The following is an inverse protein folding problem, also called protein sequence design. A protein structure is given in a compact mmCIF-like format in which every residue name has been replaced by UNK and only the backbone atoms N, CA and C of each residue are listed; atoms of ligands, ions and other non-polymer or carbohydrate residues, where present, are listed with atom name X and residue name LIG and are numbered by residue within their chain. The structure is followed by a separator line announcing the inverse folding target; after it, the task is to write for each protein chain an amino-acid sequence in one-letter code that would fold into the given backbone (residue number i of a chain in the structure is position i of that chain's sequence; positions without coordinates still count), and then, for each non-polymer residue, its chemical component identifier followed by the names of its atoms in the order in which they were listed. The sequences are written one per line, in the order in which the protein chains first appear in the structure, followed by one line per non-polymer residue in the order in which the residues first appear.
data_IF_390362348539
#
_entry.id   IF_390362348539
#
_cell.length_a   1.000
_cell.length_b   1.000
_cell.length_c   1.000
_cell.angle_alpha   90.00
_cell.angle_beta   90.00
_cell.angle_gamma   90.00
#
_symmetry.space_group_name_H-M   'P 1'
#
loop_
_entity.id
_entity.type
_entity.pdbx_description
1 polymer ?
#
# COMPACT_ATOMS: atom_id res chain seq x y z
N UNK A 1 40.48 23.35 14.74
CA UNK A 1 39.95 22.04 14.13
C UNK A 1 39.48 21.21 14.99
N UNK A 2 40.64 20.18 15.95
CA UNK A 2 40.17 19.74 16.77
C UNK A 2 38.60 19.91 18.00
N UNK A 3 38.95 20.99 18.41
CA UNK A 3 38.02 21.34 19.11
C UNK A 3 36.32 21.85 18.28
N UNK A 4 36.87 22.23 17.28
CA UNK A 4 35.24 22.12 16.03
C UNK A 4 35.09 21.05 15.39
N UNK A 5 35.58 19.89 15.81
CA UNK A 5 35.07 18.53 15.84
C UNK A 5 34.17 18.29 16.54
N UNK A 6 34.87 18.14 18.19
CA UNK A 6 33.95 17.78 19.00
C UNK A 6 32.84 18.80 19.60
N UNK A 7 32.49 20.06 18.98
CA UNK A 7 31.74 20.76 19.06
C UNK A 7 30.04 20.75 18.22
N UNK A 8 30.76 20.19 16.90
CA UNK A 8 30.10 19.70 15.50
C UNK A 8 29.91 18.07 15.66
N UNK A 9 30.55 17.19 16.61
CA UNK A 9 29.72 16.10 17.40
C UNK A 9 28.93 16.07 18.07
N UNK A 10 29.05 17.14 19.25
CA UNK A 10 27.87 17.43 19.94
C UNK A 10 26.13 18.17 19.29
N UNK A 11 26.89 18.91 18.63
CA UNK A 11 25.35 19.40 17.60
C UNK A 11 24.90 18.25 17.08
N UNK A 12 25.73 17.18 16.13
CA UNK A 12 25.05 16.55 15.38
C UNK A 12 24.20 15.09 16.12
N UNK A 13 25.09 14.64 17.56
CA UNK A 13 24.55 13.78 18.33
C UNK A 13 23.03 14.39 18.95
N UNK A 14 23.17 16.08 19.62
CA UNK A 14 21.86 16.65 19.73
C UNK A 14 20.94 17.15 18.61
N UNK A 15 21.06 17.14 17.39
CA UNK A 15 20.10 17.11 16.11
C UNK A 15 19.52 15.64 16.27
N UNK A 16 20.14 14.46 16.25
CA UNK A 16 19.39 13.47 16.51
C UNK A 16 18.59 12.84 17.37
N UNK A 17 19.29 13.12 18.86
CA UNK A 17 18.22 12.73 19.65
C UNK A 17 17.07 14.08 19.65
N UNK A 18 17.02 15.23 19.47
CA UNK A 18 15.84 16.00 19.23
C UNK A 18 15.25 15.51 18.02
N UNK A 19 15.56 15.01 16.88
CA UNK A 19 15.14 14.30 15.78
C UNK A 19 14.24 13.11 15.46
N UNK A 20 14.57 12.21 16.29
CA UNK A 20 14.31 10.69 16.60
C UNK A 20 13.57 10.95 17.29
N UNK A 21 13.73 11.43 18.68
CA UNK A 21 13.10 11.18 19.75
C UNK A 21 11.46 11.57 19.62
N UNK A 22 11.02 12.55 18.95
CA UNK A 22 9.94 13.24 18.78
C UNK A 22 9.22 12.08 17.50
N UNK A 23 9.52 11.18 16.73
CA UNK A 23 9.75 10.06 15.90
C UNK A 23 9.15 8.99 16.18
N UNK A 24 10.02 8.73 17.18
CA UNK A 24 9.46 7.19 18.16
C UNK A 24 8.44 7.73 19.44
N UNK A 25 8.35 8.51 19.64
CA UNK A 25 6.90 8.93 20.73
C UNK A 25 6.03 8.97 19.65
N UNK A 26 6.03 9.38 18.37
CA UNK A 26 4.55 9.36 17.28
C UNK A 26 4.45 7.99 17.00
N UNK A 27 5.49 7.48 16.66
CA UNK A 27 5.19 5.78 16.53
C UNK A 27 4.89 5.50 17.70
N UNK A 28 4.93 5.35 18.87
CA UNK A 28 4.34 5.14 19.71
C UNK A 28 2.86 5.43 20.27
N UNK A 29 2.42 6.58 20.01
CA UNK A 29 1.03 6.78 19.81
C UNK A 29 0.08 6.95 20.82
N UNK A 30 -1.18 7.95 21.54
CA UNK A 30 -1.17 7.49 22.30
C UNK A 30 -0.71 8.83 23.04
N UNK A 31 -0.69 9.07 24.55
CA UNK A 31 -0.07 10.12 25.49
C UNK A 31 1.12 10.01 25.10
N UNK A 32 1.95 9.38 24.39
CA UNK A 32 3.35 9.50 24.23
C UNK A 32 3.58 10.45 23.08
N UNK A 33 2.55 10.60 21.88
CA UNK A 33 2.47 11.18 20.75
C UNK A 33 2.20 12.88 21.18
N UNK A 34 2.05 12.94 22.51
CA UNK A 34 1.44 14.67 22.96
C UNK A 34 3.05 14.89 23.40
N UNK A 35 3.99 14.21 24.05
CA UNK A 35 4.90 14.45 24.58
C UNK A 35 6.18 14.67 23.45
N UNK A 36 5.83 14.12 22.39
CA UNK A 36 6.66 14.53 20.73
C UNK A 36 6.30 15.86 20.79
N UNK A 37 5.17 16.58 20.61
CA UNK A 37 5.40 18.16 20.25
C UNK A 37 5.85 18.98 21.22
N UNK A 38 6.54 18.55 22.47
CA UNK A 38 7.16 19.33 23.11
C UNK A 38 8.48 19.27 23.10
N UNK A 39 9.05 18.42 22.20
CA UNK A 39 10.88 18.29 21.97
C UNK A 39 10.61 18.68 20.30
N UNK A 40 11.75 20.28 20.97
CA UNK A 40 12.15 20.81 19.13
C UNK A 40 12.94 19.74 18.40
N UNK A 41 12.31 20.03 17.35
CA UNK A 41 13.18 18.83 16.48
C UNK A 41 13.25 20.04 15.19
N UNK A 42 14.64 19.70 14.73
CA UNK A 42 15.32 20.41 13.72
C UNK A 42 14.81 19.34 12.20
N UNK A 43 14.39 18.26 12.33
CA UNK A 43 14.06 17.28 11.30
C UNK A 43 12.68 18.26 10.80
N UNK A 44 12.84 18.49 8.92
CA UNK A 44 11.14 18.50 8.41
C UNK A 44 10.38 17.61 8.73
N UNK A 45 8.83 17.70 8.87
CA UNK A 45 8.18 16.74 8.68
C UNK A 45 8.42 16.22 7.09
N UNK A 46 8.32 14.72 7.19
CA UNK A 46 8.43 13.66 6.38
C UNK A 46 9.92 13.34 6.12
N UNK A 47 10.91 13.13 6.87
CA UNK A 47 12.46 13.59 7.30
C UNK A 47 12.39 12.08 7.31
N UNK A 48 11.70 11.34 7.58
CA UNK A 48 11.53 9.72 7.87
C UNK A 48 10.76 8.98 6.59
N UNK A 49 9.62 9.94 5.88
CA UNK A 49 8.84 9.18 4.64
C UNK A 49 9.70 8.77 3.66
N UNK A 50 11.04 8.35 3.40
CA UNK A 50 11.49 7.82 2.28
C UNK A 50 12.04 6.33 2.57
N UNK A 51 12.48 5.48 1.79
CA UNK A 51 12.73 3.81 1.80
C UNK A 51 13.89 4.43 3.11
N UNK A 52 14.44 3.27 3.66
CA UNK A 52 15.23 3.22 4.51
C UNK A 52 16.37 3.91 3.74
N UNK A 53 16.90 2.93 2.37
CA UNK A 53 18.75 3.47 2.15
C UNK A 53 18.82 4.97 1.83
N UNK A 54 17.76 5.78 1.82
CA UNK A 54 17.92 7.21 0.97
C UNK A 54 17.07 7.69 2.59
N UNK A 55 16.95 7.76 3.87
CA UNK A 55 16.76 8.19 4.82
C UNK A 55 18.46 8.09 5.76
N UNK A 56 18.89 7.14 5.66
CA UNK A 56 20.31 6.63 6.37
C UNK A 56 21.27 7.72 5.38
N UNK A 57 21.24 7.73 4.23
CA UNK A 57 21.90 8.68 3.42
C UNK A 57 22.12 9.85 3.85
N UNK A 58 20.42 10.56 3.33
CA UNK A 58 20.52 11.80 3.93
C UNK A 58 20.80 11.95 5.40
N UNK A 59 20.27 11.15 6.47
CA UNK A 59 20.97 11.46 7.90
C UNK A 59 22.49 11.65 7.89
N UNK A 60 23.17 10.91 7.35
CA UNK A 60 24.38 10.64 7.65
C UNK A 60 25.20 12.01 6.45
N UNK A 61 24.72 12.58 5.63
CA UNK A 61 25.18 13.60 4.83
C UNK A 61 24.83 15.19 5.89
N UNK A 62 23.99 14.80 6.51
CA UNK A 62 23.36 16.73 7.48
C UNK A 62 24.45 15.76 8.42
N UNK A 63 24.89 14.91 8.92
CA UNK A 63 25.72 14.53 10.18
C UNK A 63 27.08 15.22 9.87
N UNK A 64 27.38 15.04 8.77
CA UNK A 64 28.80 15.46 7.95
C UNK A 64 29.01 17.01 7.68
N UNK A 65 27.61 17.41 6.83
CA UNK A 65 27.76 18.77 6.92
C UNK A 65 27.55 19.36 8.15
N UNK A 66 26.87 18.93 9.18
CA UNK A 66 26.91 20.18 10.36
C UNK A 66 27.92 20.10 11.34
N UNK A 67 28.88 18.39 11.54
CA UNK A 67 30.38 18.86 11.99
C UNK A 67 31.31 19.54 11.00
N UNK A 68 31.03 19.72 9.60
CA UNK A 68 32.42 19.86 9.10
C UNK A 68 32.23 21.62 9.01
N UNK A 69 30.74 21.73 8.65
CA UNK A 69 30.27 23.30 8.77
C UNK A 69 30.98 23.82 10.16
N UNK A 70 29.79 23.74 11.31
CA UNK A 70 30.07 24.12 12.17
C UNK A 70 32.10 24.12 12.87
N UNK A 71 33.20 23.43 12.11
CA UNK A 71 34.40 23.02 12.31
C UNK A 71 35.22 23.92 12.19
N UNK A 72 34.32 24.80 10.74
CA UNK A 72 34.52 25.69 9.84
C UNK A 72 34.59 26.95 10.30
N UNK A 73 33.60 27.20 10.57
CA UNK A 73 32.39 28.25 11.16
C UNK A 73 33.77 29.06 12.74
N UNK A 74 33.61 28.11 13.39
CA UNK A 74 34.56 27.87 14.87
C UNK A 74 35.75 28.52 14.43
N UNK A 75 36.22 27.72 13.60
CA UNK A 75 38.05 28.08 13.88
C UNK A 75 38.08 29.71 13.12
N UNK A 76 37.09 29.94 12.28
CA UNK A 76 37.17 31.47 11.70
C UNK A 76 36.92 32.60 12.81
N UNK A 77 36.01 31.91 13.24
CA UNK A 77 35.60 33.37 14.62
C UNK A 77 36.10 33.16 15.58
N UNK A 78 37.40 31.77 15.96
CA UNK A 78 38.11 32.26 17.05
C UNK A 78 39.04 32.98 17.54
N UNK A 79 39.07 34.30 16.90
CA UNK A 79 40.43 35.04 17.13
C UNK A 79 40.18 35.94 17.99
N UNK A 80 39.17 35.90 18.89
CA UNK A 80 38.86 36.91 20.60
C UNK A 80 38.43 36.18 21.52
N UNK A 81 38.06 37.31 22.87
CA UNK A 81 38.08 36.40 24.10
C UNK A 81 36.35 36.10 23.56
N UNK A 82 35.48 36.54 22.86
CA UNK A 82 34.17 35.72 22.94
C UNK A 82 33.93 34.31 22.24
N UNK A 83 34.65 33.61 22.44
CA UNK A 83 34.50 31.75 22.13
C UNK A 83 33.38 31.53 22.24
N UNK A 84 32.39 31.64 23.68
CA UNK A 84 31.36 30.92 23.65
C UNK A 84 30.26 30.99 22.51
N UNK A 85 30.63 32.69 21.99
CA UNK A 85 29.00 33.73 21.20
C UNK A 85 29.34 33.38 19.83
N UNK A 86 31.16 33.62 19.30
CA UNK A 86 31.15 32.71 18.05
C UNK A 86 30.90 31.11 18.35
N UNK A 87 30.89 30.36 18.93
CA UNK A 87 30.34 28.90 18.74
C UNK A 87 28.91 28.47 18.78
N UNK A 88 27.91 29.40 19.16
CA UNK A 88 26.67 29.46 19.67
C UNK A 88 26.29 30.11 18.03
N UNK A 89 26.90 31.50 17.27
CA UNK A 89 26.75 31.50 16.13
C UNK A 89 26.99 30.49 15.20
N UNK A 90 27.99 30.34 14.78
CA UNK A 90 28.17 28.69 14.23
C UNK A 90 27.42 27.45 14.15
N UNK A 91 26.67 27.09 15.43
CA UNK A 91 26.01 25.91 15.48
C UNK A 91 24.83 26.46 14.45
N UNK A 92 24.19 28.13 14.71
CA UNK A 92 23.04 28.33 14.21
C UNK A 92 23.21 28.55 12.84
N UNK A 93 24.15 29.22 12.13
CA UNK A 93 25.24 29.30 10.48
C UNK A 93 25.29 27.60 9.88
N UNK A 94 25.53 26.44 10.76
CA UNK A 94 25.66 25.55 10.33
C UNK A 94 24.27 24.96 9.90
N UNK A 95 23.06 25.03 10.90
CA UNK A 95 21.84 24.83 10.59
C UNK A 95 21.02 25.42 10.08
N UNK A 96 21.74 26.51 9.89
CA UNK A 96 20.98 27.24 8.67
C UNK A 96 21.37 27.00 6.97
N UNK A 97 22.56 26.71 7.19
CA UNK A 97 23.07 26.35 5.89
C UNK A 97 22.74 24.94 5.26
N UNK A 98 22.21 23.89 6.49
CA UNK A 98 21.30 22.36 6.53
C UNK A 98 19.75 23.22 5.63
N UNK A 99 19.48 23.51 6.57
CA UNK A 99 17.82 24.27 6.15
C UNK A 99 17.65 24.83 4.27
N UNK A 100 18.69 26.04 4.33
CA UNK A 100 18.60 26.52 3.45
C UNK A 100 18.56 25.73 2.31
N UNK A 101 19.68 24.83 1.58
CA UNK A 101 20.23 24.03 1.22
C UNK A 101 18.80 22.86 0.56
N UNK A 102 18.40 22.35 1.70
CA UNK A 102 17.13 21.50 1.30
C UNK A 102 16.03 22.36 0.65
N UNK A 103 15.63 23.49 1.59
CA UNK A 103 14.53 24.63 1.03
C UNK A 103 14.68 24.55 -0.49
N UNK A 104 16.18 25.21 -0.77
CA UNK A 104 16.43 25.71 -2.39
C UNK A 104 16.59 24.18 -3.18
N UNK A 105 16.75 22.54 -2.66
CA UNK A 105 16.26 21.58 -3.64
C UNK A 105 15.12 21.43 -3.42
N UNK A 106 14.06 21.85 -2.69
CA UNK A 106 12.36 21.36 -2.72
C UNK A 106 12.11 22.52 -3.65
N UNK A 107 12.60 24.07 -3.50
CA UNK A 107 12.31 25.29 -4.48
C UNK A 107 12.47 24.63 -6.29
N UNK A 108 13.90 23.73 -6.53
CA UNK A 108 13.98 23.73 -7.77
C UNK A 108 13.18 22.66 -8.22
N UNK A 109 12.85 21.48 -7.40
CA UNK A 109 12.44 20.83 -8.05
C UNK A 109 11.06 20.77 -8.19
N UNK A 110 10.07 21.68 -7.53
CA UNK A 110 8.86 22.36 -7.28
C UNK A 110 8.72 23.30 -8.69
N UNK A 111 9.45 23.78 -9.21
CA UNK A 111 9.50 25.06 -10.21
C UNK A 111 8.73 24.54 -11.54
N UNK A 112 9.30 23.49 -11.69
CA UNK A 112 8.54 22.85 -12.87
C UNK A 112 6.34 22.36 -12.87
N UNK A 113 6.31 22.07 -11.86
CA UNK A 113 4.93 21.03 -11.34
C UNK A 113 4.09 22.75 -11.01
N UNK A 114 5.26 23.16 -9.80
CA UNK A 114 3.69 24.36 -9.38
C UNK A 114 4.13 25.24 -9.28
N UNK A 115 5.04 26.06 -10.29
CA UNK A 115 5.81 27.16 -10.18
C UNK A 115 6.25 27.99 -9.13
N UNK A 116 6.32 29.37 -9.26
CA UNK A 116 6.84 30.00 -8.30
C UNK A 116 6.57 29.94 -6.80
N UNK A 117 4.93 30.29 -7.39
CA UNK A 117 4.39 30.89 -5.84
C UNK A 117 4.16 29.08 -4.95
N UNK A 118 4.05 27.96 -5.66
CA UNK A 118 3.74 26.38 -5.13
C UNK A 118 5.00 26.29 -4.45
N UNK A 119 6.07 26.25 -5.01
CA UNK A 119 7.72 25.86 -4.59
C UNK A 119 7.92 26.84 -3.63
N UNK A 120 7.78 28.20 -3.21
CA UNK A 120 7.43 28.91 -2.17
C UNK A 120 6.51 27.87 -0.78
N UNK A 121 5.57 28.15 -1.29
CA UNK A 121 5.37 27.16 -0.13
C UNK A 121 5.78 25.69 0.22
N UNK A 122 6.70 25.20 -0.77
CA UNK A 122 7.32 23.70 -0.21
C UNK A 122 8.71 24.02 1.21
N UNK A 123 9.44 25.37 0.74
CA UNK A 123 9.99 25.39 1.86
C UNK A 123 9.47 25.93 3.29
N UNK A 124 10.53 25.22 4.34
CA UNK A 124 9.69 25.63 6.03
C UNK A 124 11.14 25.10 6.83
N UNK A 125 11.94 24.22 5.79
CA UNK A 125 12.75 23.15 6.96
C UNK A 125 14.53 25.22 7.26
N UNK A 126 14.64 25.52 6.73
CA UNK A 126 15.43 27.08 7.29
C UNK A 126 14.70 27.07 8.46
N UNK A 127 13.28 27.61 8.52
CA UNK A 127 13.20 28.22 9.71
C UNK A 127 13.31 27.48 11.02
N UNK A 128 12.83 26.29 10.94
CA UNK A 128 13.05 25.08 11.48
C UNK A 128 14.19 24.74 12.01
N UNK A 129 15.02 24.49 11.03
CA UNK A 129 16.12 24.37 11.49
C UNK A 129 16.84 25.03 12.31
N UNK A 130 17.05 26.59 12.03
CA UNK A 130 17.45 28.05 12.34
C UNK A 130 16.77 27.84 14.06
N UNK A 131 15.76 27.70 14.02
CA UNK A 131 15.06 28.26 15.67
C UNK A 131 15.66 27.15 16.51
N UNK A 132 15.56 25.83 16.09
CA UNK A 132 15.93 24.68 17.06
C UNK A 132 18.15 25.04 17.43
N UNK A 133 18.34 25.83 16.27
CA UNK A 133 19.91 26.04 16.54
C UNK A 133 20.29 27.01 17.53
N UNK A 134 19.09 28.31 17.87
CA UNK A 134 18.92 29.42 18.43
C UNK A 134 18.68 28.85 20.00
N UNK A 135 17.62 28.01 20.14
CA UNK A 135 16.82 27.46 21.08
C UNK A 135 18.29 26.22 22.42
N UNK A 136 19.16 25.60 21.44
CA UNK A 136 19.42 24.44 21.58
C UNK A 136 21.31 24.88 20.85
N UNK A 137 21.69 25.18 20.04
CA UNK A 137 22.89 25.64 19.84
C UNK A 137 23.88 26.03 21.23
N UNK A 138 23.13 26.32 21.80
CA UNK A 138 23.84 26.91 23.15
C UNK A 138 25.07 25.80 23.97
N UNK A 139 24.57 24.45 23.18
CA UNK A 139 25.09 23.44 24.42
C UNK A 139 26.74 22.98 23.49
N UNK A 140 26.53 22.44 21.93
CA UNK A 140 27.44 22.15 21.43
C UNK A 140 28.93 23.64 21.30
N UNK A 141 28.40 24.98 21.71
CA UNK A 141 28.87 25.97 21.79
C UNK A 141 29.88 26.27 23.19
N UNK A 142 29.12 25.70 24.57
CA UNK A 142 29.79 25.55 25.81
C UNK A 142 30.69 24.54 25.40
N UNK A 143 30.38 22.85 24.99
CA UNK A 143 31.75 22.12 25.07
C UNK A 143 32.61 22.81 23.81
N UNK A 144 32.40 23.26 23.14
CA UNK A 144 33.14 24.22 21.99
C UNK A 144 34.33 24.63 23.26
N UNK A 145 33.80 25.83 23.44
CA UNK A 145 34.47 26.92 24.44
C UNK A 145 34.98 26.24 25.71
N UNK A 146 34.73 25.27 26.56
CA UNK A 146 35.39 24.63 27.53
C UNK A 146 36.76 23.83 27.40
N UNK A 147 36.51 23.63 26.02
CA UNK A 147 38.00 22.93 25.95
C UNK A 147 39.31 23.67 25.78
N UNK A 148 40.23 23.14 26.58
CA UNK A 148 41.53 23.72 26.76
C UNK A 148 42.27 23.88 25.32
N UNK A 149 42.44 25.38 25.18
CA UNK A 149 43.76 25.43 24.25
C UNK A 149 44.90 25.11 24.55
N UNK A 150 45.40 23.91 23.42
CA UNK A 150 46.10 23.61 23.41
C UNK A 150 47.76 24.36 23.37
N UNK A 151 48.81 24.96 24.65
CA UNK A 151 49.73 25.74 24.74
C UNK A 151 50.29 25.87 23.57
N UNK A 152 51.13 26.97 22.51
CA UNK A 152 52.12 26.80 21.40
C UNK A 152 52.91 25.28 22.15
N UNK A 153 53.58 24.65 21.16
CA UNK A 153 54.47 23.64 21.64
C UNK A 153 55.71 24.37 21.54
N UNK A 154 55.93 24.94 22.84
CA UNK A 154 57.59 24.92 22.83
C UNK A 154 58.79 24.02 23.00
N UNK A 155 59.18 24.24 22.01
CA UNK A 155 60.46 23.30 21.59
C UNK A 155 60.42 21.47 21.90
N UNK A 156 59.96 21.35 20.79
CA UNK A 156 60.16 19.38 20.29
C UNK A 156 60.69 19.62 19.11
N UNK A 157 61.75 18.12 18.99
CA UNK A 157 62.15 18.14 17.57
C UNK A 157 61.00 17.50 16.56
N UNK A 158 61.04 18.26 15.10
CA UNK A 158 60.26 17.76 13.97
C UNK A 158 59.85 16.33 13.86
N UNK A 159 59.29 15.38 14.64
CA UNK A 159 59.14 14.47 14.24
C UNK A 159 57.74 14.47 13.27
N UNK A 160 57.80 14.18 12.15
CA UNK A 160 57.16 14.06 11.28
C UNK A 160 55.21 14.16 11.95
N UNK A 161 54.91 15.59 11.36
CA UNK A 161 53.65 15.99 11.92
C UNK A 161 52.38 15.17 11.29
N UNK A 162 51.70 13.87 11.72
CA UNK A 162 50.55 13.41 11.62
C UNK A 162 49.74 14.18 11.82
N UNK A 163 49.41 14.53 10.10
CA UNK A 163 47.99 14.83 9.39
C UNK A 163 47.24 15.95 10.41
N UNK A 164 48.12 17.13 10.01
CA UNK A 164 46.38 18.40 10.39
C UNK A 164 46.33 18.35 9.05
N UNK A 165 45.01 17.60 8.80
CA UNK A 165 43.89 18.19 7.69
C UNK A 165 44.22 19.63 7.76
N UNK A 166 44.11 20.40 6.38
CA UNK A 166 44.05 21.55 6.88
C UNK A 166 42.79 21.92 6.13
N UNK A 167 42.36 23.46 6.78
CA UNK A 167 40.47 23.79 6.69
C UNK A 167 40.24 23.87 5.22
N UNK A 168 40.66 24.18 4.76
CA UNK A 168 40.45 23.65 3.07
C UNK A 168 39.47 22.36 2.58
N UNK A 169 40.34 21.41 3.08
CA UNK A 169 39.57 20.06 3.20
C UNK A 169 38.48 19.76 3.83
N UNK A 170 38.42 20.07 5.20
CA UNK A 170 37.17 20.55 6.01
C UNK A 170 35.82 21.50 5.20
N UNK A 171 36.18 22.67 4.67
CA UNK A 171 35.42 23.40 3.54
C UNK A 171 35.18 22.90 2.20
N UNK A 172 36.00 21.54 1.64
CA UNK A 172 35.81 21.32 0.73
C UNK A 172 34.70 19.90 1.00
N UNK A 173 34.67 18.94 2.37
CA UNK A 173 33.79 18.30 2.64
C UNK A 173 32.18 19.05 2.61
N UNK A 174 32.28 19.90 3.62
CA UNK A 174 31.53 20.71 4.15
C UNK A 174 30.49 20.97 2.53
N UNK A 175 31.35 21.37 1.95
CA UNK A 175 30.25 21.90 0.29
C UNK A 175 30.46 20.79 -0.58
N UNK A 176 30.50 19.80 -0.48
CA UNK A 176 30.03 18.03 -1.03
C UNK A 176 29.09 17.88 0.07
N UNK A 177 28.88 18.13 1.13
CA UNK A 177 27.90 16.91 2.04
C UNK A 177 26.54 18.14 1.56
N UNK A 178 26.92 19.38 1.36
CA UNK A 178 26.02 20.31 1.18
C UNK A 178 25.41 19.96 -0.27
N UNK A 179 25.96 20.13 -0.74
CA UNK A 179 25.86 19.60 -2.25
C UNK A 179 24.75 18.21 -2.69
N UNK A 180 25.82 17.57 -2.06
CA UNK A 180 24.51 16.13 -2.18
C UNK A 180 23.43 15.99 -1.32
N UNK A 181 22.86 16.72 -0.15
CA UNK A 181 21.63 16.81 0.78
C UNK A 181 20.83 17.06 -0.07
N UNK A 182 20.48 17.74 -0.84
CA UNK A 182 19.22 17.76 -1.54
C UNK A 182 19.21 16.87 -3.01
N UNK A 183 20.18 16.19 -3.40
CA UNK A 183 19.70 15.51 -4.42
C UNK A 183 19.69 14.22 -3.63
N UNK A 184 20.45 13.80 -2.56
CA UNK A 184 20.11 12.63 -1.98
C UNK A 184 18.27 13.04 -1.16
N UNK A 185 17.83 14.09 -0.58
CA UNK A 185 16.39 14.26 0.01
C UNK A 185 15.64 14.22 -1.55
N UNK A 186 15.51 14.90 -2.58
CA UNK A 186 14.92 14.27 -3.40
C UNK A 186 14.92 13.34 -4.18
N UNK A 187 16.28 11.94 -4.26
CA UNK A 187 16.14 11.18 -5.01
C UNK A 187 15.39 9.92 -3.98
N UNK A 188 15.32 10.63 -2.68
CA UNK A 188 14.65 10.15 -1.40
C UNK A 188 13.07 10.02 -1.98
N UNK A 189 12.70 11.34 -2.17
CA UNK A 189 11.11 11.30 -2.37
C UNK A 189 10.82 10.45 -3.89
N UNK A 190 11.40 10.55 -5.02
CA UNK A 190 11.18 10.46 -6.44
C UNK A 190 10.95 8.62 -6.33
N UNK A 191 12.05 8.19 -5.29
CA UNK A 191 11.60 6.36 -4.59
C UNK A 191 10.66 6.70 -4.11
N UNK A 192 10.19 7.35 -3.04
CA UNK A 192 8.45 6.92 -2.25
C UNK A 192 7.88 6.75 -3.42
N UNK A 193 7.49 8.14 -4.53
CA UNK A 193 6.64 8.15 -5.27
C UNK A 193 6.63 6.94 -6.14
N UNK A 194 7.43 6.38 -6.69
CA UNK A 194 7.57 5.69 -7.71
C UNK A 194 7.11 4.54 -6.83
N UNK A 195 7.46 3.75 -4.99
CA UNK A 195 6.68 2.53 -4.76
C UNK A 195 5.85 3.16 -4.64
N UNK A 196 4.76 4.23 -4.11
CA UNK A 196 3.30 4.46 -4.31
C UNK A 196 2.38 4.48 -5.39
N UNK A 197 3.18 4.36 -6.34
CA UNK A 197 2.85 4.51 -7.77
C UNK A 197 2.53 2.91 -8.14
N UNK A 198 3.46 1.98 -7.72
CA UNK A 198 3.60 0.74 -7.69
C UNK A 198 2.53 0.13 -6.95
N UNK A 199 2.17 0.34 -5.83
CA UNK A 199 1.25 0.18 -4.97
C UNK A 199 0.01 0.63 -5.45
N UNK A 200 -0.17 1.38 -5.67
CA UNK A 200 -1.51 1.82 -6.54
C UNK A 200 -1.79 1.25 -7.87
N UNK A 201 -0.59 0.92 -8.93
CA UNK A 201 -0.71 -0.20 -9.86
C UNK A 201 -1.12 -1.26 -9.47
N UNK A 202 -0.52 -2.04 -8.43
CA UNK A 202 -0.93 -3.05 -7.92
C UNK A 202 -2.32 -3.38 -7.29
N UNK A 203 -2.98 -2.41 -6.67
CA UNK A 203 -4.02 -1.97 -6.15
C UNK A 203 -5.15 -2.50 -7.38
N UNK A 204 -4.88 -1.43 -8.35
CA UNK A 204 -5.52 -1.29 -9.14
C UNK A 204 -6.04 -2.49 -10.11
N UNK A 205 -4.74 -3.05 -10.08
CA UNK A 205 -4.93 -4.64 -11.10
C UNK A 205 -6.07 -5.90 -10.26
N UNK A 206 -5.54 -5.64 -8.84
CA UNK A 206 -6.15 -6.36 -8.22
C UNK A 206 -8.01 -5.93 -8.04
N UNK A 207 -8.21 -4.63 -8.52
CA UNK A 207 -9.85 -4.04 -8.34
C UNK A 207 -10.86 -4.47 -9.30
N UNK A 208 -11.66 -5.34 -8.64
CA UNK A 208 -12.88 -5.78 -9.19
C UNK A 208 -13.66 -5.07 -10.04
N UNK A 209 -14.33 -5.07 -11.80
CA UNK A 209 -14.15 -4.24 -12.28
C UNK A 209 -15.63 -3.71 -11.74
N UNK A 210 -16.21 -4.48 -11.04
CA UNK A 210 -17.91 -4.13 -11.25
C UNK A 210 -17.81 -3.16 -9.61
N UNK A 211 -16.21 -3.12 -9.21
CA UNK A 211 -16.37 -2.66 -7.64
C UNK A 211 -16.79 -3.49 -6.15
N UNK A 212 -16.67 -4.86 -6.32
CA UNK A 212 -16.83 -5.96 -5.28
C UNK A 212 -15.77 -5.49 -4.55
N UNK A 213 -15.54 -6.16 -3.40
CA UNK A 213 -14.40 -6.23 -2.62
C UNK A 213 -13.46 -6.68 -3.12
N UNK A 214 -12.03 -6.14 -3.17
CA UNK A 214 -10.83 -6.90 -3.78
C UNK A 214 -10.16 -8.20 -3.06
N UNK A 215 -9.95 -8.86 -3.99
CA UNK A 215 -9.32 -10.47 -3.08
C UNK A 215 -8.46 -10.16 -1.99
N UNK A 216 -8.78 -11.13 -0.98
CA UNK A 216 -7.80 -11.36 0.32
C UNK A 216 -7.15 -12.62 0.28
N UNK A 217 -6.17 -12.93 0.44
CA UNK A 217 -4.97 -13.89 0.42
C UNK A 217 -5.32 -14.87 1.47
N UNK A 218 -5.43 -13.64 2.71
CA UNK A 218 -5.95 -14.10 3.90
C UNK A 218 -7.05 -14.10 4.82
N UNK A 219 -7.91 -14.05 3.56
CA UNK A 219 -9.14 -14.41 4.60
C UNK A 219 -9.62 -15.41 4.63
N UNK A 220 -10.13 -16.10 5.31
CA UNK A 220 -10.48 -17.07 5.91
C UNK A 220 -12.36 -17.22 5.50
N UNK A 221 -12.11 -18.72 5.08
CA UNK A 221 -13.47 -19.11 4.23
C UNK A 221 -13.69 -20.74 4.08
N UNK A 222 -14.71 -20.96 3.85
CA UNK A 222 -15.20 -22.24 3.81
C UNK A 222 -15.13 -22.45 2.14
N UNK A 223 -14.38 -23.46 1.53
CA UNK A 223 -14.37 -23.78 -0.23
C UNK A 223 -15.69 -24.09 -0.36
N UNK A 224 -15.93 -23.58 -1.64
CA UNK A 224 -16.90 -24.34 -2.88
C UNK A 224 -17.04 -25.53 -2.28
N UNK A 225 -18.30 -26.49 -2.05
CA UNK A 225 -18.50 -28.14 -1.87
C UNK A 225 -18.74 -28.74 -3.35
N UNK A 226 -17.61 -29.11 -3.65
CA UNK A 226 -17.74 -29.85 -5.49
C UNK A 226 -18.78 -30.93 -5.70
N UNK A 227 -20.00 -30.96 -4.38
CA UNK A 227 -21.26 -32.12 -4.73
C UNK A 227 -22.07 -31.19 -3.36
N UNK A 228 -22.87 -31.60 -3.89
CA UNK A 228 -24.50 -31.51 -2.73
C UNK A 228 -24.87 -32.84 -2.12
N UNK A 229 -25.63 -32.81 -1.13
CA UNK A 229 -26.09 -33.93 -0.56
C UNK A 229 -26.96 -34.23 -1.18
N UNK A 230 -27.35 -35.94 -1.41
CA UNK A 230 -28.91 -36.50 -2.30
C UNK A 230 -29.44 -37.00 -1.12
N UNK A 231 -30.92 -36.97 -1.40
CA UNK A 231 -31.69 -37.52 -0.76
C UNK A 231 -32.03 -39.46 -2.20
N UNK A 232 -30.82 -39.95 -1.67
CA UNK A 232 -30.49 -41.47 -2.56
C UNK A 232 -29.66 -41.41 -3.14
N UNK A 233 -29.28 -42.95 -3.73
CA UNK A 233 -28.71 -43.10 -4.81
C UNK A 233 -29.17 -42.53 -6.32
N UNK A 234 -28.42 -41.96 -7.11
CA UNK A 234 -28.52 -41.67 -8.20
C UNK A 234 -28.95 -42.83 -9.30
N UNK A 235 -30.29 -42.65 -9.87
CA UNK A 235 -30.89 -43.75 -10.81
C UNK A 235 -30.20 -44.13 -11.88
N UNK A 236 -29.75 -45.14 -12.61
CA UNK A 236 -29.29 -45.80 -13.09
C UNK A 236 -28.84 -45.02 -14.52
N UNK A 237 -30.10 -44.87 -15.30
CA UNK A 237 -30.67 -44.01 -16.50
C UNK A 237 -30.21 -42.24 -16.24
N UNK A 238 -30.04 -42.17 -14.68
CA UNK A 238 -30.30 -40.17 -14.74
C UNK A 238 -28.84 -40.10 -15.66
N UNK A 239 -29.19 -38.35 -16.43
CA UNK A 239 -28.25 -37.80 -16.96
C UNK A 239 -27.17 -37.22 -15.78
N UNK A 240 -25.80 -37.35 -16.22
CA UNK A 240 -24.74 -37.09 -15.20
C UNK A 240 -24.07 -36.16 -16.53
N UNK A 241 -22.95 -35.53 -15.51
CA UNK A 241 -21.73 -34.65 -16.33
C UNK A 241 -20.83 -35.50 -17.70
N UNK A 242 -21.30 -37.32 -17.35
CA UNK A 242 -20.46 -38.34 -18.31
C UNK A 242 -21.27 -37.99 -19.48
N UNK A 243 -22.71 -38.00 -19.29
CA UNK A 243 -23.78 -37.99 -20.36
C UNK A 243 -24.01 -36.72 -21.05
N UNK A 244 -23.66 -35.78 -20.47
CA UNK A 244 -24.20 -34.59 -20.79
C UNK A 244 -23.36 -33.45 -20.29
N UNK A 245 -24.11 -31.84 -21.63
CA UNK A 245 -22.81 -30.78 -21.30
C UNK A 245 -23.86 -29.93 -20.38
N UNK A 246 -23.16 -28.82 -19.76
CA UNK A 246 -24.14 -28.17 -19.31
C UNK A 246 -23.38 -26.68 -19.80
N UNK A 247 -24.62 -25.75 -20.15
CA UNK A 247 -24.27 -24.41 -20.97
C UNK A 247 -24.71 -23.22 -19.73
N UNK A 248 -23.84 -22.60 -19.67
CA UNK A 248 -24.42 -20.89 -18.57
C UNK A 248 -24.27 -20.03 -19.45
N UNK A 249 -24.58 -19.64 -20.03
CA UNK A 249 -24.25 -18.21 -21.22
C UNK A 249 -24.39 -16.88 -20.18
N UNK A 250 -24.19 -16.01 -20.41
CA UNK A 250 -23.89 -14.66 -19.36
C UNK A 250 -25.18 -14.40 -19.25
N UNK A 251 -25.77 -13.41 -18.39
CA UNK A 251 -26.84 -13.57 -17.49
C UNK A 251 -27.60 -12.35 -18.20
N UNK A 252 -28.72 -12.58 -17.78
CA UNK A 252 -29.90 -11.36 -18.94
C UNK A 252 -30.49 -10.75 -17.65
N UNK A 253 -30.66 -9.30 -18.46
CA UNK A 253 -31.13 -8.33 -17.35
C UNK A 253 -32.52 -7.34 -17.55
N UNK A 254 -33.62 -7.43 -16.77
CA UNK A 254 -35.00 -6.99 -17.11
C UNK A 254 -35.26 -6.41 -16.17
N UNK A 255 -35.64 -4.93 -15.63
CA UNK A 255 -36.62 -4.39 -14.99
C UNK A 255 -35.73 -4.27 -13.06
N UNK A 256 -34.45 -4.17 -13.30
CA UNK A 256 -34.19 -4.93 -11.83
C UNK A 256 -33.91 -6.13 -11.50
N UNK A 257 -33.95 -7.03 -12.11
CA UNK A 257 -33.99 -8.87 -11.83
C UNK A 257 -32.84 -9.08 -12.62
N UNK A 258 -31.97 -10.22 -12.44
CA UNK A 258 -30.92 -11.05 -13.37
C UNK A 258 -31.85 -12.18 -13.58
N UNK A 259 -31.59 -13.05 -15.11
CA UNK A 259 -31.51 -14.45 -14.71
C UNK A 259 -30.46 -15.20 -15.54
N UNK A 260 -29.67 -16.15 -15.39
CA UNK A 260 -28.92 -16.76 -15.79
C UNK A 260 -29.56 -18.28 -16.79
N UNK A 261 -29.90 -18.50 -18.35
CA UNK A 261 -30.48 -19.57 -18.62
C UNK A 261 -29.46 -20.81 -18.63
N UNK A 262 -29.70 -21.84 -17.94
CA UNK A 262 -29.06 -23.08 -18.13
C UNK A 262 -29.39 -23.92 -19.09
N UNK A 263 -28.98 -24.58 -20.48
CA UNK A 263 -29.16 -25.15 -21.07
C UNK A 263 -28.23 -26.84 -20.49
N UNK A 264 -28.95 -28.09 -20.24
CA UNK A 264 -28.40 -28.92 -20.65
C UNK A 264 -28.86 -30.01 -21.84
N UNK A 265 -27.53 -30.16 -22.46
CA UNK A 265 -28.10 -31.32 -23.52
C UNK A 265 -27.10 -32.47 -23.43
N UNK A 266 -28.40 -33.30 -23.77
CA UNK A 266 -27.15 -34.75 -23.84
C UNK A 266 -26.70 -35.00 -25.12
N UNK A 267 -25.13 -35.26 -24.57
CA UNK A 267 -23.89 -35.36 -25.96
C UNK A 267 -23.86 -37.30 -25.43
N UNK A 268 -24.32 -38.16 -25.23
CA UNK A 268 -24.36 -39.32 -25.65
C UNK A 268 -25.19 -39.81 -26.47
N UNK A 269 -24.83 -41.22 -26.79
CA UNK A 269 -25.75 -41.73 -28.26
C UNK A 269 -26.79 -42.93 -27.38
N UNK A 270 -27.03 -42.26 -25.88
CA UNK A 270 -27.92 -43.10 -25.36
C UNK A 270 -28.87 -42.34 -24.45
N UNK A 271 -30.55 -42.16 -24.17
CA UNK A 271 -31.29 -41.75 -24.01
C UNK A 271 -31.16 -41.43 -22.09
N UNK A 272 -30.66 -40.53 -21.48
CA UNK A 272 -30.84 -40.55 -20.04
C UNK A 272 -32.25 -39.52 -19.48
N UNK A 273 -32.53 -39.58 -17.80
CA UNK A 273 -32.98 -38.79 -17.67
C UNK A 273 -32.98 -37.71 -16.35
N UNK A 274 -33.59 -36.45 -16.96
CA UNK A 274 -33.09 -35.26 -15.91
C UNK A 274 -34.41 -35.73 -15.39
N UNK A 275 -34.54 -35.07 -13.68
CA UNK A 275 -35.76 -35.11 -12.68
C UNK A 275 -35.24 -33.52 -11.60
N UNK A 276 -35.80 -33.33 -11.23
CA UNK A 276 -35.83 -32.55 -10.29
C UNK A 276 -34.94 -30.90 -10.73
N UNK A 277 -34.15 -30.17 -9.68
CA UNK A 277 -33.78 -28.57 -9.90
C UNK A 277 -32.22 -29.25 -10.01
N UNK A 278 -31.25 -28.40 -10.99
CA UNK A 278 -29.85 -27.97 -11.12
C UNK A 278 -29.49 -27.58 -9.44
N UNK A 279 -28.98 -28.51 -9.27
CA UNK A 279 -27.89 -28.11 -7.63
C UNK A 279 -26.83 -26.83 -8.11
N UNK A 280 -26.92 -25.75 -7.80
CA UNK A 280 -25.89 -24.89 -7.72
C UNK A 280 -24.74 -24.22 -6.43
N UNK A 281 -24.08 -23.42 -6.43
CA UNK A 281 -23.73 -23.04 -5.26
C UNK A 281 -22.55 -21.69 -5.91
N UNK A 282 -22.02 -20.60 -5.12
CA UNK A 282 -21.44 -19.52 -5.67
C UNK A 282 -20.22 -19.40 -4.79
N UNK A 283 -19.01 -19.34 -5.46
CA UNK A 283 -17.90 -19.29 -5.21
C UNK A 283 -17.06 -17.40 -4.95
N UNK A 284 -16.89 -16.91 -4.05
CA UNK A 284 -16.27 -15.12 -3.64
C UNK A 284 -15.50 -15.14 -4.63
N UNK A 285 -15.04 -13.69 -4.55
CA UNK A 285 -13.37 -13.55 -5.58
C UNK A 285 -12.39 -13.78 -4.51
N UNK A 286 -12.10 -14.94 -3.31
CA UNK A 286 -11.53 -15.53 -3.01
C UNK A 286 -11.42 -17.01 -3.09
N UNK A 287 -12.33 -17.47 -3.97
CA UNK A 287 -12.62 -18.98 -3.90
C UNK A 287 -13.61 -19.37 -2.75
N UNK A 288 -13.92 -18.97 -1.87
CA UNK A 288 -14.80 -19.49 -0.67
C UNK A 288 -15.99 -19.66 -0.89
N UNK A 289 -16.74 -20.29 -0.44
CA UNK A 289 -18.40 -20.25 -0.40
C UNK A 289 -18.91 -18.95 -0.13
N UNK A 290 -19.70 -18.76 -0.89
CA UNK A 290 -20.71 -17.73 -0.64
C UNK A 290 -22.13 -17.97 -0.18
N UNK A 291 -22.34 -16.92 1.00
CA UNK A 291 -23.46 -17.34 1.74
C UNK A 291 -24.61 -17.06 0.93
N UNK A 292 -25.33 -17.88 0.17
CA UNK A 292 -26.49 -17.38 -0.54
C UNK A 292 -27.62 -18.26 -0.34
N UNK A 293 -28.98 -17.64 -0.41
CA UNK A 293 -29.98 -18.54 -0.15
C UNK A 293 -30.70 -18.83 -1.36
N UNK A 294 -30.49 -19.92 -1.68
CA UNK A 294 -30.77 -20.72 -3.07
C UNK A 294 -32.46 -21.62 -2.51
N UNK A 295 -33.52 -21.01 -3.54
CA UNK A 295 -34.74 -21.70 -3.15
C UNK A 295 -35.18 -21.87 -4.74
N UNK A 296 -36.06 -23.17 -4.61
CA UNK A 296 -36.59 -23.32 -5.56
C UNK A 296 -37.78 -23.24 -5.92
N UNK A 297 -37.86 -22.16 -7.33
CA UNK A 297 -39.56 -21.75 -7.68
C UNK A 297 -39.61 -20.87 -9.24
N UNK A 298 -40.07 -20.29 -9.13
CA UNK A 298 -40.30 -19.22 -10.30
C UNK A 298 -39.72 -18.06 -9.43
N UNK A 299 -39.58 -17.31 -10.38
CA UNK A 299 -38.54 -15.72 -10.11
C UNK A 299 -39.11 -14.52 -11.48
N UNK A 300 -39.12 -13.74 -11.25
CA UNK A 300 -39.35 -12.46 -12.05
C UNK A 300 -38.43 -13.46 -13.63
N UNK A 301 -37.54 -14.03 -13.83
CA UNK A 301 -36.78 -14.35 -14.74
C UNK A 301 -37.14 -15.92 -15.48
N UNK A 302 -38.06 -16.25 -14.86
CA UNK A 302 -38.22 -17.72 -15.26
C UNK A 302 -39.33 -18.13 -13.99
N UNK A 303 -40.97 -18.41 -14.89
CA UNK A 303 -41.69 -19.57 -14.45
C UNK A 303 -41.10 -21.06 -14.62
N UNK A 304 -41.33 -21.27 -12.68
CA UNK A 304 -41.22 -23.08 -12.11
C UNK A 304 -42.66 -23.65 -12.57
N UNK A 305 -42.66 -24.44 -13.52
CA UNK A 305 -43.80 -25.69 -13.48
C UNK A 305 -43.67 -26.43 -12.71
N UNK A 306 -42.39 -26.27 -11.63
CA UNK A 306 -42.14 -27.60 -11.03
C UNK A 306 -41.45 -28.73 -11.45
N UNK A 307 -40.96 -29.30 -10.54
CA UNK A 307 -39.97 -30.88 -10.72
C UNK A 307 -41.08 -32.06 -11.74
N UNK A 308 -40.32 -32.28 -13.03
CA UNK A 308 -40.67 -33.38 -13.63
C UNK A 308 -39.74 -34.15 -14.44
N UNK A 309 -39.79 -35.36 -14.63
CA UNK A 309 -38.69 -36.24 -14.80
C UNK A 309 -38.99 -36.01 -16.69
N UNK A 310 -38.06 -35.72 -17.42
CA UNK A 310 -37.47 -35.47 -18.51
C UNK A 310 -36.65 -36.58 -19.00
N UNK A 311 -37.05 -37.23 -20.46
CA UNK A 311 -35.99 -38.02 -21.05
C UNK A 311 -35.47 -37.52 -22.14
N UNK A 312 -34.23 -37.27 -21.97
CA UNK A 312 -33.52 -36.62 -23.19
C UNK A 312 -32.71 -37.43 -23.89
N UNK A 313 -33.74 -37.29 -25.56
CA UNK A 313 -32.80 -38.42 -26.43
C UNK A 313 -31.39 -37.55 -26.35
N UNK A 314 -30.90 -38.39 -27.42
CA UNK A 314 -29.42 -38.30 -27.67
C UNK A 314 -29.38 -36.58 -28.65
N UNK A 315 -28.46 -35.41 -27.96
CA UNK A 315 -28.74 -34.32 -28.94
C UNK A 315 -30.31 -33.28 -28.22
N UNK A 316 -30.58 -34.08 -27.63
CA UNK A 316 -32.25 -33.05 -27.06
C UNK A 316 -31.79 -32.40 -25.94
N UNK A 317 -32.44 -31.11 -25.43
CA UNK A 317 -31.75 -30.65 -24.61
C UNK A 317 -33.45 -30.10 -23.54
N UNK A 318 -32.77 -29.83 -21.91
CA UNK A 318 -33.53 -29.21 -21.36
C UNK A 318 -32.97 -27.58 -21.13
N UNK A 319 -33.27 -27.02 -20.26
CA UNK A 319 -33.50 -25.75 -19.72
C UNK A 319 -33.71 -25.10 -18.39
N UNK A 320 -33.35 -24.81 -17.43
CA UNK A 320 -33.49 -24.25 -16.34
C UNK A 320 -33.48 -22.62 -16.09
N UNK A 321 -33.74 -21.86 -15.43
CA UNK A 321 -33.36 -20.53 -15.18
C UNK A 321 -32.71 -20.60 -13.57
N UNK A 322 -31.79 -20.23 -13.62
CA UNK A 322 -31.53 -18.74 -11.98
C UNK A 322 -32.08 -17.86 -12.26
N UNK A 323 -32.48 -16.90 -11.13
CA UNK A 323 -33.63 -15.78 -11.58
C UNK A 323 -32.72 -14.93 -9.81
N UNK A 324 -32.29 -13.80 -9.92
CA UNK A 324 -32.49 -13.15 -8.68
C UNK A 324 -32.37 -11.67 -8.83
N UNK A 325 -32.32 -10.91 -8.01
CA UNK A 325 -32.33 -9.15 -7.85
C UNK A 325 -31.12 -8.63 -7.66
N UNK A 326 -31.05 -7.58 -8.69
CA UNK A 326 -29.97 -6.73 -8.87
C UNK A 326 -29.37 -5.95 -7.31
N UNK A 327 -28.04 -6.83 -7.39
CA UNK A 327 -27.80 -6.24 -5.31
C UNK A 327 -26.31 -5.08 -6.04
N UNK A 328 -25.70 -4.04 -5.20
CA UNK A 328 -24.94 -3.69 -5.06
C UNK A 328 -23.38 -4.22 -4.67
N UNK A 329 -22.31 -4.52 -5.43
CA UNK A 329 -21.37 -5.47 -5.12
C UNK A 329 -20.29 -4.25 -4.49
N UNK A 330 -20.54 -3.05 -4.69
CA UNK A 330 -19.39 -2.08 -3.89
C UNK A 330 -18.76 -2.65 -2.61
N UNK A 331 -17.78 -3.16 -2.23
CA UNK A 331 -17.11 -3.72 -1.15
C UNK A 331 -17.69 -4.76 -0.57
N UNK A 332 -18.34 -5.14 -0.93
CA UNK A 332 -19.03 -6.43 -0.82
C UNK A 332 -18.33 -7.70 -1.44
N UNK A 333 -18.35 -8.79 -0.57
CA UNK A 333 -17.87 -10.21 -1.47
C UNK A 333 -19.10 -10.33 -2.45
N UNK A 334 -18.87 -11.00 -3.58
CA UNK A 334 -19.90 -11.12 -4.41
C UNK A 334 -19.60 -12.67 -5.54
N UNK A 335 -20.59 -13.16 -6.07
CA UNK A 335 -20.25 -14.53 -6.48
C UNK A 335 -19.54 -13.72 -8.37
N UNK A 336 -18.09 -14.82 -7.91
CA UNK A 336 -17.42 -14.60 -9.23
C UNK A 336 -17.01 -16.40 -9.53
N UNK A 337 -17.60 -17.41 -9.08
CA UNK A 337 -17.79 -18.43 -9.49
C UNK A 337 -18.79 -19.02 -9.30
N UNK A 338 -19.15 -19.59 -10.13
CA UNK A 338 -20.39 -20.59 -10.47
C UNK A 338 -20.78 -21.96 -10.52
N UNK A 339 -20.85 -22.26 -9.66
CA UNK A 339 -20.59 -24.16 -9.64
C UNK A 339 -22.00 -24.77 -9.73
N UNK A 340 -22.50 -26.33 -10.77
CA UNK A 340 -23.74 -26.19 -11.01
C UNK A 340 -23.30 -27.75 -11.02
N UNK A 341 -24.31 -28.49 -10.74
CA UNK A 341 -24.18 -29.96 -11.08
C UNK A 341 -25.99 -29.89 -11.70
N UNK A 342 -26.35 -31.28 -12.43
CA UNK A 342 -27.45 -31.28 -13.02
C UNK A 342 -28.34 -31.90 -12.00
N UNK A 343 -27.92 -32.52 -10.74
CA UNK A 343 -28.87 -32.83 -9.46
C UNK A 343 -28.01 -32.96 -8.57
N UNK A 344 -28.67 -32.56 -7.42
CA UNK A 344 -27.97 -33.18 -6.04
C UNK A 344 -26.70 -34.18 -6.00
N UNK A 345 -26.18 -34.15 -5.56
CA UNK A 345 -25.38 -35.79 -5.23
C UNK A 345 -24.52 -35.83 -6.34
N UNK A 346 -24.22 -34.89 -7.94
CA UNK A 346 -23.42 -35.41 -8.52
C UNK A 346 -22.31 -34.19 -8.47
N UNK A 347 -21.44 -34.36 -9.02
CA UNK A 347 -20.28 -33.53 -9.28
C UNK A 347 -20.09 -32.05 -10.33
N UNK A 348 -20.04 -30.78 -9.00
CA UNK A 348 -20.10 -29.38 -9.81
C UNK A 348 -19.05 -29.13 -10.72
N UNK A 349 -19.60 -28.96 -11.71
CA UNK A 349 -18.67 -28.30 -13.16
C UNK A 349 -18.96 -26.77 -12.27
N UNK A 350 -17.77 -25.98 -12.60
CA UNK A 350 -16.81 -24.58 -12.14
C UNK A 350 -17.29 -23.78 -14.05
N UNK A 351 -17.91 -22.23 -13.59
CA UNK A 351 -17.69 -21.44 -14.62
C UNK A 351 -17.61 -20.27 -13.62
N UNK A 352 -16.24 -18.97 -14.26
CA UNK A 352 -16.12 -18.29 -13.97
C UNK A 352 -17.42 -17.02 -14.60
N UNK A 353 -17.64 -16.58 -13.25
CA UNK A 353 -18.79 -15.28 -13.75
C UNK A 353 -18.16 -13.78 -13.35
N UNK A 354 -18.97 -13.30 -13.44
CA UNK A 354 -19.48 -11.43 -12.89
C UNK A 354 -20.62 -11.26 -12.31
N UNK A 355 -21.21 -12.18 -11.10
CA UNK A 355 -22.65 -11.71 -10.67
C UNK A 355 -22.89 -11.01 -9.63
N UNK A 356 -23.85 -9.94 -9.60
CA UNK A 356 -24.14 -9.15 -8.90
C UNK A 356 -24.77 -9.92 -7.45
N UNK A 357 -24.51 -10.78 -7.31
CA UNK A 357 -24.94 -12.06 -5.87
C UNK A 357 -24.41 -11.38 -4.87
N UNK A 358 -24.43 -11.25 -3.56
CA UNK A 358 -23.74 -11.05 -2.37
C UNK A 358 -24.01 -11.99 -1.27
N UNK A 359 -23.47 -11.85 -0.14
CA UNK A 359 -24.35 -12.61 1.54
C UNK A 359 -25.41 -12.39 1.45
N UNK A 360 -26.52 -13.64 1.48
CA UNK A 360 -27.70 -13.22 2.09
C UNK A 360 -28.71 -13.15 0.93
N UNK A 361 -28.19 -12.96 -0.50
CA UNK A 361 -28.86 -12.75 -1.73
C UNK A 361 -29.63 -13.97 -1.71
N UNK A 362 -31.21 -13.82 -2.18
CA UNK A 362 -31.83 -14.82 -2.39
C UNK A 362 -31.59 -15.94 -4.12
N UNK A 363 -31.53 -16.38 -4.43
CA UNK A 363 -31.26 -17.19 -5.98
C UNK A 363 -32.70 -18.21 -5.89
N UNK A 364 -33.37 -17.86 -7.10
CA UNK A 364 -34.39 -18.67 -7.48
C UNK A 364 -33.97 -19.63 -8.18
N UNK A 365 -34.03 -20.75 -8.64
CA UNK A 365 -33.57 -22.10 -9.91
C UNK A 365 -34.92 -22.85 -10.16
N UNK A 366 -35.53 -22.82 -11.63
CA UNK A 366 -36.65 -23.58 -11.54
C UNK A 366 -36.46 -24.71 -12.12
N UNK A 367 -36.94 -25.51 -12.03
CA UNK A 367 -37.31 -27.22 -12.45
C UNK A 367 -36.47 -27.38 -14.45
N UNK A 368 -35.61 -28.22 -14.56
CA UNK A 368 -35.40 -28.59 -15.58
C UNK A 368 -36.82 -28.58 -16.29
N UNK A 369 -36.96 -27.86 -17.93
CA UNK A 369 -37.97 -28.23 -18.45
C UNK A 369 -37.05 -28.60 -19.94
N UNK A 370 -38.26 -29.35 -20.60
CA UNK A 370 -38.16 -29.67 -22.00
C UNK A 370 -38.06 -28.19 -22.82
N UNK A 371 -37.09 -28.17 -24.16
CA UNK A 371 -37.09 -26.88 -24.81
C UNK A 371 -37.72 -27.48 -26.07
N UNK A 372 -39.34 -26.90 -25.49
CA UNK A 372 -40.26 -26.81 -27.01
C UNK A 372 -39.65 -26.86 -28.17
N UNK A 373 -39.91 -27.19 -29.36
CA UNK A 373 -39.52 -26.74 -30.62
C UNK A 373 -40.28 -25.55 -30.95
N UNK A 374 -39.17 -24.33 -31.18
CA UNK A 374 -39.65 -22.72 -32.26
C UNK A 374 -41.01 -23.55 -32.64
N UNK A 375 -42.13 -22.64 -32.80
CA UNK A 375 -43.81 -23.12 -32.73
C UNK A 375 -43.09 -22.10 -34.49
N UNK A 376 -43.41 -23.02 -35.49
CA UNK A 376 -42.62 -22.50 -36.96
C UNK A 376 -43.91 -21.86 -37.82
#
# INVERSE_FOLDING_TARGET
MRRGLIGGGVLVALWFVCGWAPFLLYAAGGSLASLGQMVPSPMARGAFASPAPWTFIVQILVAIALVAVFAVLASRFSSGRATFAAGWLAAILASFAIGAVLDLGSFFTGLGTFGIRGSLGMMGTTPVTTWWAVALGWIPALAWARLPIAPPAETAPRVRAAGRVPTLAWSAIAAVALICLPLAAQAGSDATQTQLREDEATAAQQADPDGAAAPDPSATGEPVPAMAPAEGPTPADACTSANTTILAPAEDAATGHRGQLLSLVNTSDEPCVVNGYPDVAYGDQNGHLLQVDVQHGSSFMGDDPGAAAITLQPGSSARAVIGWDANSVRGHLAARSLWLAVSPGQERLTWEVSLDIIPGATVHVTAWRDIAPPEG
#
